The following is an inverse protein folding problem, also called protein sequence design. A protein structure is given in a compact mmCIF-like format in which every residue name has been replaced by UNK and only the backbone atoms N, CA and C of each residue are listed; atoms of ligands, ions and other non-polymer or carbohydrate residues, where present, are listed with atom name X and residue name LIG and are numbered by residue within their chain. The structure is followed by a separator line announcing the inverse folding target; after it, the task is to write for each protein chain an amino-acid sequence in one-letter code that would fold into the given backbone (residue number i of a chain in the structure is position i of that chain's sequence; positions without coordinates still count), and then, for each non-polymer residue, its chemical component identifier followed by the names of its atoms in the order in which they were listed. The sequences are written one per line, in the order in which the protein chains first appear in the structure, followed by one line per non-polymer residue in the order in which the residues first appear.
data_IF_597138862875
#
_entry.id   IF_597138862875
#
_cell.length_a   1.000
_cell.length_b   1.000
_cell.length_c   1.000
_cell.angle_alpha   90.00
_cell.angle_beta   90.00
_cell.angle_gamma   90.00
#
_symmetry.space_group_name_H-M   'P 1'
#
loop_
_entity.id
_entity.type
_entity.pdbx_description
1 polymer ?
#
# COMPACT_ATOMS: atom_id res chain seq x y z
N UNK A 1 9.90 10.98 -14.66
CA UNK A 1 8.88 10.64 -15.26
C UNK A 1 8.55 9.32 -15.18
N UNK A 2 7.31 9.57 -14.55
CA UNK A 2 6.64 8.36 -13.42
C UNK A 2 6.81 6.79 -14.14
N UNK A 3 6.70 7.05 -15.76
CA UNK A 3 6.33 6.05 -16.34
C UNK A 3 8.82 4.91 -16.62
N UNK A 4 9.12 5.84 -16.14
CA UNK A 4 10.69 5.70 -16.52
C UNK A 4 11.07 4.99 -15.21
N UNK A 5 10.51 5.54 -13.82
CA UNK A 5 11.66 5.17 -12.49
C UNK A 5 10.17 3.38 -12.51
N UNK A 6 8.78 3.63 -13.08
CA UNK A 6 8.39 2.21 -12.88
C UNK A 6 9.00 1.35 -13.83
N UNK A 7 9.45 1.62 -14.63
CA UNK A 7 10.37 0.29 -15.82
C UNK A 7 11.40 0.09 -14.97
N UNK A 8 12.23 0.79 -14.17
CA UNK A 8 13.56 0.99 -13.55
C UNK A 8 13.57 0.02 -12.23
N UNK A 9 12.07 0.10 -11.36
CA UNK A 9 11.84 -0.56 -10.28
C UNK A 9 11.73 -1.76 -10.94
N UNK A 10 10.46 -2.41 -11.78
CA UNK A 10 10.31 -3.53 -12.36
C UNK A 10 11.85 -4.11 -12.97
N UNK A 11 12.24 -3.72 -13.38
CA UNK A 11 13.57 -4.15 -13.36
C UNK A 11 14.68 -4.74 -12.53
N UNK A 12 14.65 -3.64 -11.65
CA UNK A 12 15.40 -4.00 -9.72
C UNK A 12 14.98 -5.05 -9.68
N UNK A 13 13.46 -5.00 -9.57
CA UNK A 13 12.81 -6.49 -8.59
C UNK A 13 12.98 -7.94 -8.84
N UNK A 14 12.91 -7.54 -10.17
CA UNK A 14 13.83 -8.97 -11.81
C UNK A 14 14.76 -9.55 -11.37
N UNK A 15 15.74 -8.53 -11.10
CA UNK A 15 17.24 -9.16 -10.65
C UNK A 15 17.31 -9.67 -9.91
N UNK A 16 19.02 -10.42 -9.74
CA UNK A 16 19.11 -11.75 -9.13
C UNK A 16 19.15 -11.05 -7.61
N UNK A 17 19.82 -9.92 -7.51
CA UNK A 17 19.74 -9.20 -6.23
C UNK A 17 18.72 -8.02 -5.64
N UNK A 18 17.46 -8.05 -6.00
CA UNK A 18 16.79 -6.56 -5.94
C UNK A 18 17.04 -5.82 -4.70
N UNK A 19 17.30 -6.37 -3.62
CA UNK A 19 17.53 -5.73 -2.13
C UNK A 19 18.61 -4.53 -2.36
N UNK A 20 19.95 -5.35 -2.68
CA UNK A 20 21.24 -4.62 -2.57
C UNK A 20 20.91 -3.45 -4.17
N UNK A 21 20.70 -3.72 -5.13
CA UNK A 21 20.15 -2.74 -6.51
C UNK A 21 19.57 -1.68 -5.60
N UNK A 22 17.95 -2.11 -4.77
CA UNK A 22 17.28 -0.47 -4.06
C UNK A 22 18.21 -0.13 -3.09
N UNK A 23 19.10 -0.60 -2.41
CA UNK A 23 19.97 0.42 -1.41
C UNK A 23 20.96 0.67 -2.20
N UNK A 24 21.28 0.88 -3.45
CA UNK A 24 22.57 1.75 -4.47
C UNK A 24 21.53 3.05 -4.75
N UNK A 25 20.19 2.38 -4.76
CA UNK A 25 19.26 3.72 -5.46
C UNK A 25 19.20 4.70 -4.28
N UNK A 26 18.95 4.27 -2.77
CA UNK A 26 18.57 4.90 -1.72
C UNK A 26 20.03 5.77 -0.70
N UNK A 27 21.22 4.74 -1.42
CA UNK A 27 22.24 5.45 -0.31
C UNK A 27 22.65 6.94 -0.51
N UNK A 28 23.01 7.68 0.49
CA UNK A 28 23.13 9.35 0.18
C UNK A 28 22.17 9.82 0.12
N UNK A 29 20.89 9.88 -0.42
CA UNK A 29 19.54 10.19 -0.93
C UNK A 29 18.42 10.05 0.23
N UNK A 30 18.45 9.17 1.18
CA UNK A 30 17.62 8.70 2.23
C UNK A 30 17.97 8.00 3.09
N UNK A 31 17.47 8.36 4.48
CA UNK A 31 17.80 7.73 5.33
C UNK A 31 16.83 6.07 5.18
N UNK A 32 17.18 5.04 5.23
CA UNK A 32 16.77 3.45 5.21
C UNK A 32 17.26 2.55 6.06
N UNK A 33 16.63 1.87 6.19
CA UNK A 33 16.89 0.76 7.31
C UNK A 33 16.28 -0.53 6.57
N UNK A 34 16.98 -2.00 6.71
CA UNK A 34 16.83 -3.63 6.28
C UNK A 34 16.30 -3.97 8.10
N UNK A 35 14.81 -4.72 7.77
CA UNK A 35 14.86 -4.80 8.96
C UNK A 35 13.85 -6.30 8.85
N UNK A 36 14.61 -7.48 9.56
CA UNK A 36 14.58 -8.95 9.15
C UNK A 36 13.77 -9.25 9.98
N UNK A 37 12.87 -10.11 9.87
CA UNK A 37 11.81 -10.72 10.41
C UNK A 37 11.06 -11.98 10.26
N UNK A 38 11.94 -13.08 10.86
CA UNK A 38 11.72 -14.58 10.17
C UNK A 38 12.72 -14.70 8.92
N UNK A 39 11.77 -15.22 8.11
CA UNK A 39 12.59 -15.22 7.00
C UNK A 39 12.39 -13.92 5.76
N UNK A 40 11.80 -12.94 5.72
CA UNK A 40 10.93 -11.77 5.42
C UNK A 40 11.87 -10.56 6.04
N UNK A 41 12.31 -9.96 4.54
CA UNK A 41 12.82 -9.03 4.50
C UNK A 41 12.45 -7.74 4.42
N UNK A 42 12.10 -6.57 5.27
CA UNK A 42 11.55 -5.51 4.71
C UNK A 42 12.65 -4.21 4.87
N UNK A 43 12.36 -3.46 3.45
CA UNK A 43 12.83 -2.28 3.78
C UNK A 43 11.66 -0.86 3.86
N UNK A 44 12.58 0.26 4.75
CA UNK A 44 12.11 0.93 5.18
C UNK A 44 12.65 2.20 4.82
N UNK A 45 12.40 3.66 4.27
CA UNK A 45 13.04 4.15 3.58
C UNK A 45 12.09 5.95 3.98
N UNK A 46 13.17 6.44 4.91
CA UNK A 46 12.38 7.67 5.06
C UNK A 46 13.24 9.14 4.25
N UNK A 47 11.74 9.32 3.63
CA UNK A 47 12.10 10.91 2.78
C UNK A 47 12.44 12.17 3.54
N UNK A 48 12.83 13.04 4.42
CA UNK A 48 12.91 13.80 5.38
C UNK A 48 12.70 15.07 4.14
N UNK A 49 11.13 15.45 4.25
CA UNK A 49 10.94 17.06 3.44
C UNK A 49 11.22 17.60 4.38
N UNK A 50 10.83 18.01 6.00
CA UNK A 50 11.11 18.97 6.46
C UNK A 50 9.42 19.57 7.10
N UNK A 51 8.31 18.65 6.37
CA UNK A 51 7.53 18.96 7.01
C UNK A 51 6.63 18.42 8.56
N UNK A 52 5.99 18.85 8.87
CA UNK A 52 5.49 18.49 10.30
C UNK A 52 4.88 17.03 9.87
N UNK A 53 4.07 16.98 9.19
CA UNK A 53 3.49 15.76 8.79
C UNK A 53 4.33 14.60 8.23
N UNK A 54 3.78 13.38 8.78
CA UNK A 54 4.22 12.10 7.83
C UNK A 54 3.57 11.44 7.75
N UNK A 55 4.00 11.07 6.16
CA UNK A 55 3.09 9.83 5.25
C UNK A 55 3.55 8.81 4.91
N UNK A 56 2.91 7.96 5.72
CA UNK A 56 3.42 6.13 5.22
C UNK A 56 2.64 5.78 3.87
N UNK A 57 3.70 5.39 3.15
CA UNK A 57 3.63 4.50 1.67
C UNK A 57 3.88 3.35 2.12
N UNK A 58 2.40 2.66 1.96
CA UNK A 58 3.11 0.92 2.69
C UNK A 58 2.92 -0.22 1.09
N UNK A 59 3.89 -0.57 0.53
CA UNK A 59 3.49 -1.58 -0.25
C UNK A 59 3.00 -3.13 0.18
N UNK A 60 2.62 -3.63 0.48
CA UNK A 60 1.60 -4.65 0.99
C UNK A 60 2.52 -6.11 -0.21
N UNK A 61 2.82 -6.99 0.57
CA UNK A 61 2.51 -8.44 -0.40
C UNK A 61 3.15 -9.77 0.48
N UNK A 62 2.86 -10.46 -0.27
CA UNK A 62 3.21 -12.05 0.75
C UNK A 62 4.63 -12.24 0.09
N UNK A 63 4.98 -11.55 -1.16
CA UNK A 63 6.41 -11.83 -2.17
C UNK A 63 6.66 -11.06 -3.30
N UNK A 64 7.61 -10.82 -3.51
CA UNK A 64 7.56 -10.16 -4.90
C UNK A 64 8.00 -11.44 -6.16
N UNK A 65 8.74 -12.26 -5.54
CA UNK A 65 8.48 -13.73 -6.50
C UNK A 65 8.03 -15.05 -5.36
N UNK A 66 8.11 -16.05 -6.57
CA UNK A 66 8.27 -17.28 -6.06
C UNK A 66 8.88 -18.12 -6.10
N UNK A 67 10.34 -18.16 -5.84
CA UNK A 67 11.49 -19.05 -6.20
C UNK A 67 11.07 -20.50 -6.13
N UNK A 68 11.63 -21.11 -7.41
CA UNK A 68 11.35 -22.52 -7.26
C UNK A 68 9.72 -23.20 -7.41
N UNK A 69 8.92 -22.22 -7.27
CA UNK A 69 7.51 -22.46 -7.68
C UNK A 69 7.31 -21.58 -9.61
N UNK A 70 7.38 -20.43 -9.02
CA UNK A 70 7.32 -19.49 -10.77
C UNK A 70 8.47 -18.85 -10.67
N UNK A 71 8.85 -18.13 -12.21
CA UNK A 71 9.70 -17.87 -12.75
C UNK A 71 9.22 -15.99 -13.25
N UNK A 72 9.54 -15.24 -13.04
CA UNK A 72 9.50 -13.79 -12.94
C UNK A 72 8.68 -13.22 -11.37
N UNK A 73 8.56 -11.81 -11.51
CA UNK A 73 7.63 -11.20 -10.56
C UNK A 73 5.93 -12.18 -10.94
N UNK A 74 5.54 -12.15 -9.58
CA UNK A 74 3.90 -12.33 -9.42
C UNK A 74 3.24 -11.36 -9.06
N UNK A 75 1.95 -11.46 -9.71
CA UNK A 75 0.54 -10.29 -9.52
C UNK A 75 1.29 -9.86 -7.47
N UNK A 76 1.35 -9.98 -6.92
CA UNK A 76 1.43 -10.01 -5.56
C UNK A 76 2.62 -8.71 -5.46
N UNK A 77 3.27 -8.44 -6.28
CA UNK A 77 4.47 -7.78 -6.67
C UNK A 77 3.99 -6.17 -6.70
N UNK A 78 3.36 -6.09 -7.09
CA UNK A 78 2.43 -5.09 -7.23
C UNK A 78 2.47 -3.46 -6.30
N UNK A 79 2.41 -4.27 -4.98
CA UNK A 79 2.17 -3.33 -3.86
C UNK A 79 4.21 -2.71 -3.48
N UNK A 80 5.05 -3.32 -3.93
CA UNK A 80 6.11 -3.47 -3.85
C UNK A 80 6.40 -2.08 -5.02
N UNK A 81 5.70 -2.56 -6.25
CA UNK A 81 6.36 -2.07 -7.33
C UNK A 81 5.48 -0.45 -6.92
N UNK A 82 4.37 -0.06 -6.75
CA UNK A 82 3.89 1.15 -6.46
C UNK A 82 4.57 1.75 -5.33
N UNK A 83 4.96 0.97 -4.35
CA UNK A 83 5.57 2.02 -3.02
C UNK A 83 7.10 2.34 -3.86
N UNK A 84 7.78 1.75 -4.49
CA UNK A 84 9.16 1.99 -4.69
C UNK A 84 9.33 2.59 -5.88
N UNK A 85 8.18 2.54 -6.74
CA UNK A 85 8.27 4.16 -7.86
C UNK A 85 7.81 4.96 -7.41
N UNK A 86 6.96 5.11 -6.34
CA UNK A 86 6.76 6.71 -5.90
C UNK A 86 8.24 6.65 -5.21
N UNK A 87 8.62 6.20 -4.01
CA UNK A 87 9.76 7.03 -3.45
C UNK A 87 11.06 7.60 -4.76
N UNK A 88 10.88 6.07 -5.53
CA UNK A 88 12.20 6.67 -6.82
C UNK A 88 11.82 8.07 -7.60
N UNK A 89 10.60 8.31 -7.66
CA UNK A 89 10.10 9.56 -8.65
C UNK A 89 9.85 10.84 -7.87
N UNK A 90 9.57 10.49 -6.00
CA UNK A 90 10.28 11.87 -5.23
C UNK A 90 11.45 12.20 -5.31
N UNK A 91 12.87 11.22 -5.31
CA UNK A 91 14.14 11.30 -5.16
C UNK A 91 14.84 11.93 -6.35
N UNK A 92 13.53 11.65 -7.71
CA UNK A 92 14.17 12.26 -9.10
C UNK A 92 13.69 13.38 -8.95
N UNK A 93 12.19 13.90 -8.20
CA UNK A 93 11.94 15.30 -8.51
C UNK A 93 12.91 16.26 -7.46
N UNK A 94 13.21 15.95 -6.41
CA UNK A 94 14.42 16.29 -5.33
C UNK A 94 15.32 16.69 -6.30
N UNK A 95 16.16 15.95 -7.21
CA UNK A 95 17.60 15.90 -7.70
C UNK A 95 17.10 17.01 -8.75
N UNK A 96 15.93 17.47 -9.50
CA UNK A 96 15.33 18.62 -10.09
C UNK A 96 14.97 19.92 -9.53
N UNK A 97 15.78 19.95 -8.30
CA UNK A 97 14.64 20.87 -7.44
C UNK A 97 13.58 21.08 -6.67
N UNK A 98 13.16 20.50 -7.13
CA UNK A 98 11.41 20.04 -6.59
C UNK A 98 11.44 19.19 -6.01
N UNK A 99 11.39 19.75 -4.54
CA UNK A 99 11.13 19.57 -3.12
C UNK A 99 9.83 19.23 -2.30
N UNK A 100 9.34 18.37 -1.89
CA UNK A 100 8.24 18.35 -0.90
C UNK A 100 7.86 18.62 0.39
N UNK A 101 7.14 19.40 1.22
CA UNK A 101 7.80 19.50 2.34
C UNK A 101 7.27 19.06 3.30
N UNK A 102 7.73 17.33 3.27
CA UNK A 102 6.10 16.59 3.65
C UNK A 102 7.05 15.51 4.02
N UNK A 103 7.43 14.35 4.84
CA UNK A 103 8.38 13.54 5.42
C UNK A 103 7.46 12.49 4.91
N UNK A 104 7.65 11.46 4.44
CA UNK A 104 7.50 10.59 3.27
C UNK A 104 8.00 8.82 4.02
N UNK A 105 7.82 7.83 4.82
CA UNK A 105 7.92 7.26 4.80
C UNK A 105 7.76 6.11 3.93
N UNK A 106 8.14 5.11 3.35
CA UNK A 106 8.25 4.08 2.26
C UNK A 106 8.03 2.89 3.19
N UNK A 107 7.87 1.80 3.19
CA UNK A 107 7.63 0.28 3.46
C UNK A 107 7.16 -0.86 2.67
N UNK A 108 8.02 -1.58 2.47
CA UNK A 108 7.57 -3.09 1.57
C UNK A 108 8.64 -4.03 2.56
N UNK A 109 8.20 -4.98 1.76
CA UNK A 109 8.85 -6.29 1.59
C UNK A 109 9.35 -7.09 0.02
N UNK A 110 10.74 -7.62 0.38
CA UNK A 110 11.21 -8.33 -0.55
C UNK A 110 11.55 -9.43 -0.88
N UNK A 111 10.83 -10.29 -0.06
CA UNK A 111 10.52 -11.49 0.06
C UNK A 111 10.63 -12.37 -0.88
N UNK A 112 11.50 -13.12 -1.61
CA UNK A 112 11.30 -14.18 -3.00
C UNK A 112 10.84 -15.44 -2.68
N UNK A 113 10.04 -15.62 -0.91
CA UNK A 113 9.15 -16.80 -1.30
C UNK A 113 8.44 -16.30 -0.07
N UNK A 114 7.16 -17.34 -0.78
CA UNK A 114 5.24 -17.12 0.29
C UNK A 114 5.05 -18.15 0.73
N UNK A 115 4.05 -18.38 1.39
CA UNK A 115 3.16 -19.36 1.46
C UNK A 115 1.98 -19.36 1.16
N UNK A 116 1.03 -20.19 0.84
CA UNK A 116 -0.14 -20.09 0.18
C UNK A 116 -1.18 -20.68 1.54
N UNK A 117 -1.96 -20.31 1.90
CA UNK A 117 -3.21 -20.57 2.47
C UNK A 117 -4.08 -20.40 1.76
N UNK A 118 -4.93 -21.85 1.88
CA UNK A 118 -6.14 -22.38 1.24
C UNK A 118 -7.53 -21.38 1.80
N UNK A 119 -7.67 -20.72 0.19
CA UNK A 119 -8.65 -19.60 0.38
C UNK A 119 -9.86 -19.96 -0.80
N UNK A 120 -10.74 -18.84 -0.89
CA UNK A 120 -12.34 -19.48 -2.42
C UNK A 120 -11.97 -18.14 -2.89
N UNK A 121 -12.21 -17.85 -4.42
CA UNK A 121 -11.59 -19.09 -5.19
C UNK A 121 -10.52 -19.52 -5.41
N UNK A 122 -9.37 -18.66 -4.64
CA UNK A 122 -7.87 -19.10 -4.91
C UNK A 122 -6.91 -18.78 -3.86
N UNK A 123 -5.85 -19.28 -3.35
CA UNK A 123 -4.91 -19.52 -2.50
C UNK A 123 -4.91 -18.22 -2.18
N UNK A 124 -4.52 -17.38 -0.57
CA UNK A 124 -4.03 -16.53 -0.81
C UNK A 124 -2.44 -16.36 -0.51
N UNK A 125 -1.91 -15.67 -1.34
CA UNK A 125 -0.01 -15.81 -1.07
C UNK A 125 -0.46 -14.79 0.26
N UNK A 126 0.77 -14.99 1.24
CA UNK A 126 1.18 -14.79 2.21
C UNK A 126 2.21 -14.39 2.68
N UNK A 127 3.31 -13.30 3.48
CA UNK A 127 4.53 -13.59 3.73
C UNK A 127 4.82 -14.96 4.42
N UNK A 128 6.10 -15.33 4.49
CA UNK A 128 6.59 -16.00 5.55
C UNK A 128 6.86 -15.69 6.72
N UNK A 129 5.52 -15.04 7.24
CA UNK A 129 5.57 -13.91 8.38
C UNK A 129 3.94 -14.04 8.89
N UNK A 130 3.89 -13.93 10.24
CA UNK A 130 2.18 -14.01 10.57
C UNK A 130 1.84 -12.76 10.27
N UNK A 131 0.65 -12.50 10.19
CA UNK A 131 0.33 -11.30 9.95
C UNK A 131 0.43 -9.81 11.06
N UNK A 132 -0.06 -10.37 12.19
CA UNK A 132 0.25 -9.34 13.38
C UNK A 132 1.97 -8.60 13.17
N UNK A 133 2.73 -9.93 13.56
CA UNK A 133 4.29 -9.92 13.17
C UNK A 133 4.83 -8.89 12.22
N UNK A 134 3.92 -9.25 10.81
CA UNK A 134 4.14 -8.51 9.68
C UNK A 134 3.95 -7.14 10.05
N UNK A 135 2.22 -7.00 10.36
CA UNK A 135 1.95 -5.59 10.53
C UNK A 135 2.83 -4.69 11.66
N UNK A 136 3.13 -5.25 12.41
CA UNK A 136 3.97 -4.60 13.60
C UNK A 136 5.35 -3.99 13.31
N UNK A 137 6.03 -4.65 12.18
CA UNK A 137 6.98 -4.27 11.39
C UNK A 137 6.39 -3.16 10.35
N UNK A 138 5.79 -3.65 9.30
CA UNK A 138 5.29 -2.63 8.08
C UNK A 138 4.86 -1.11 9.19
N UNK A 139 3.81 -0.97 9.75
CA UNK A 139 2.93 0.43 10.10
C UNK A 139 3.73 1.04 11.29
N UNK A 140 4.17 1.96 10.44
CA UNK A 140 4.75 3.15 11.65
C UNK A 140 3.56 3.83 12.76
N UNK A 141 3.80 3.66 13.76
CA UNK A 141 2.73 4.29 14.58
C UNK A 141 3.10 6.03 15.20
N UNK A 142 4.22 6.69 14.38
CA UNK A 142 4.08 7.95 14.35
C UNK A 142 3.95 8.67 12.68
N UNK A 143 3.26 7.63 11.85
CA UNK A 143 2.31 8.08 10.86
C UNK A 143 1.45 8.70 11.07
N UNK A 144 1.51 10.78 10.57
CA UNK A 144 -0.15 11.37 10.32
C UNK A 144 -1.38 10.38 9.62
N UNK A 145 -0.72 9.68 8.67
CA UNK A 145 -1.89 9.14 7.71
C UNK A 145 -1.02 8.16 7.04
N UNK A 146 -1.68 6.57 6.51
CA UNK A 146 -1.19 5.27 6.39
C UNK A 146 -2.02 5.18 4.56
N UNK A 147 -1.23 5.57 3.60
CA UNK A 147 -1.48 4.91 2.36
C UNK A 147 -1.46 3.25 2.18
N UNK A 148 -1.95 2.32 2.17
CA UNK A 148 -1.40 1.14 2.21
C UNK A 148 -2.09 0.68 0.64
N UNK A 149 -0.81 -0.17 0.16
CA UNK A 149 -0.98 -0.52 -1.56
C UNK A 149 -0.96 -2.02 -1.66
N UNK A 150 -2.01 -2.72 -2.01
CA UNK A 150 -2.09 -4.29 -1.93
C UNK A 150 -2.63 -4.23 -3.33
N UNK A 151 -2.25 -5.99 -3.74
CA UNK A 151 -2.48 -6.74 -5.07
C UNK A 151 -3.96 -7.03 -4.44
N UNK A 152 -5.42 -6.66 -5.02
CA UNK A 152 -6.65 -7.12 -4.76
C UNK A 152 -7.03 -7.78 -5.82
N UNK A 153 -6.08 -8.42 -6.83
CA UNK A 153 -6.66 -8.96 -8.68
C UNK A 153 -7.01 -10.26 -7.72
N UNK A 154 -7.16 -11.20 -6.45
CA UNK A 154 -7.63 -12.69 -6.34
C UNK A 154 -8.89 -12.85 -5.76
N UNK A 155 -9.59 -11.22 -5.93
CA UNK A 155 -11.01 -11.56 -4.94
C UNK A 155 -11.77 -11.57 -6.76
N UNK A 156 -13.15 -11.76 -6.65
CA UNK A 156 -14.27 -11.33 -7.67
C UNK A 156 -15.39 -10.51 -7.78
N UNK A 157 -15.13 -9.45 -7.05
CA UNK A 157 -15.96 -8.08 -6.57
C UNK A 157 -15.38 -6.54 -7.33
N UNK A 158 -14.04 -6.58 -6.75
CA UNK A 158 -13.11 -5.30 -7.45
C UNK A 158 -12.53 -5.91 -8.72
N UNK A 159 -13.40 -6.21 -9.92
CA UNK A 159 -12.79 -5.56 -11.05
C UNK A 159 -13.26 -5.35 -12.10
N UNK A 160 -11.90 -3.64 -12.02
CA UNK A 160 -11.82 -2.88 -12.83
C UNK A 160 -10.91 -2.92 -13.81
N UNK A 161 -10.36 -2.45 -14.72
CA UNK A 161 -9.39 -1.60 -15.81
C UNK A 161 -8.36 -1.29 -15.07
N UNK A 162 -8.47 -0.38 -14.45
CA UNK A 162 -7.41 0.40 -13.36
C UNK A 162 -7.58 0.14 -11.66
N UNK A 163 -6.86 0.67 -10.97
CA UNK A 163 -6.26 0.96 -9.60
C UNK A 163 -8.01 1.02 -9.16
N UNK A 164 -8.11 0.76 -8.43
CA UNK A 164 -9.53 1.35 -6.91
C UNK A 164 -8.56 1.82 -5.82
N UNK A 165 -9.55 2.81 -4.95
CA UNK A 165 -9.11 2.89 -3.62
C UNK A 165 -10.20 3.03 -2.83
N UNK A 166 -9.96 2.06 -1.85
CA UNK A 166 -11.13 2.75 -0.24
C UNK A 166 -11.35 3.64 0.60
N UNK A 167 -12.67 3.86 0.68
CA UNK A 167 -12.64 4.92 1.80
C UNK A 167 -11.72 4.76 3.19
N UNK A 168 -11.74 5.98 3.50
CA UNK A 168 -11.19 6.29 5.09
C UNK A 168 -11.52 4.96 6.23
N UNK A 169 -10.39 4.07 6.40
CA UNK A 169 -10.58 3.79 7.81
C UNK A 169 -9.83 4.71 9.07
N UNK A 170 -11.01 4.77 9.71
CA UNK A 170 -10.53 5.36 10.82
C UNK A 170 -10.79 4.77 12.12
N UNK A 171 -9.77 4.17 13.30
CA UNK A 171 -10.98 3.72 14.86
C UNK A 171 -11.86 2.91 14.29
N UNK A 172 -11.93 2.18 13.50
CA UNK A 172 -12.74 1.08 13.06
C UNK A 172 -14.43 1.69 12.12
N UNK A 173 -14.33 3.13 12.13
CA UNK A 173 -15.34 3.45 11.26
C UNK A 173 -14.59 3.56 9.83
N UNK A 174 -15.51 3.68 8.62
CA UNK A 174 -14.95 3.77 7.27
C UNK A 174 -15.98 5.53 6.85
N UNK A 175 -15.13 6.14 6.30
CA UNK A 175 -15.18 7.65 6.21
C UNK A 175 -15.39 7.97 4.40
N UNK A 176 -16.34 8.98 4.39
CA UNK A 176 -16.55 9.44 3.38
C UNK A 176 -15.08 9.78 2.97
N UNK A 177 -14.61 9.89 1.54
CA UNK A 177 -13.48 10.37 0.89
C UNK A 177 -13.46 11.97 0.70
N UNK A 178 -12.60 12.99 0.64
CA UNK A 178 -12.83 13.78 1.00
C UNK A 178 -12.67 14.42 -0.87
N UNK A 179 -13.73 15.05 -1.22
CA UNK A 179 -14.11 15.06 -2.42
C UNK A 179 -12.60 15.43 -3.81
N UNK A 180 -11.69 16.34 -3.06
CA UNK A 180 -10.27 16.26 -4.28
C UNK A 180 -9.43 15.29 -4.18
N UNK A 181 -9.52 14.21 -2.84
CA UNK A 181 -8.95 13.21 -3.26
C UNK A 181 -9.53 12.41 -4.48
N UNK A 182 -11.13 11.97 -4.73
CA UNK A 182 -11.58 11.67 -6.05
C UNK A 182 -11.46 12.60 -7.24
N UNK A 183 -11.03 14.29 -7.38
CA UNK A 183 -10.31 14.80 -7.70
C UNK A 183 -9.06 14.31 -8.62
N UNK A 184 -8.19 14.11 -7.72
CA UNK A 184 -6.91 13.60 -7.72
C UNK A 184 -6.88 12.44 -8.77
N UNK A 185 -7.82 11.39 -8.23
CA UNK A 185 -7.75 10.51 -8.91
C UNK A 185 -8.19 10.10 -10.05
N UNK A 186 -9.88 10.97 -10.16
CA UNK A 186 -9.84 11.18 -11.60
C UNK A 186 -9.17 11.93 -12.79
N UNK A 187 -8.22 13.27 -12.30
CA UNK A 187 -7.53 13.64 -12.89
C UNK A 187 -6.23 12.67 -13.31
N UNK A 188 -5.79 11.62 -12.57
CA UNK A 188 -4.66 10.81 -12.89
C UNK A 188 -5.18 9.93 -13.97
N UNK A 189 -6.27 9.12 -13.69
CA UNK A 189 -6.79 8.12 -14.50
C UNK A 189 -7.36 8.82 -15.61
N UNK A 190 -7.95 9.82 -15.60
CA UNK A 190 -8.70 10.08 -17.06
C UNK A 190 -10.13 9.41 -16.88
N UNK A 191 -10.78 8.67 -15.95
CA UNK A 191 -11.88 8.63 -15.69
C UNK A 191 -12.57 8.27 -14.45
N UNK A 192 -13.52 7.57 -13.97
CA UNK A 192 -14.49 8.21 -12.61
C UNK A 192 -13.70 7.29 -11.78
N UNK A 193 -14.08 7.04 -10.48
CA UNK A 193 -13.62 6.47 -9.10
C UNK A 193 -13.89 5.45 -9.35
N UNK A 194 -13.17 4.25 -9.06
CA UNK A 194 -13.32 2.74 -8.54
C UNK A 194 -13.12 2.65 -7.26
N UNK A 195 -13.90 2.33 -6.54
CA UNK A 195 -14.24 1.99 -5.03
C UNK A 195 -14.04 0.86 -5.06
N UNK A 196 -13.36 0.14 -3.76
CA UNK A 196 -13.42 -1.35 -3.33
C UNK A 196 -14.18 -1.13 -2.15
N UNK A 197 -15.16 -2.42 -2.50
CA UNK A 197 -16.19 -2.64 -1.35
C UNK A 197 -15.37 -3.25 -0.14
N UNK A 198 -16.06 -3.04 0.86
CA UNK A 198 -15.42 -3.20 2.13
C UNK A 198 -16.95 -3.99 2.87
N UNK A 199 -16.31 -5.29 3.82
CA UNK A 199 -17.15 -5.66 4.74
C UNK A 199 -16.96 -5.88 6.05
N UNK A 200 -17.30 -5.90 7.20
CA UNK A 200 -17.29 -5.57 8.12
C UNK A 200 -16.15 -7.05 8.52
N UNK A 201 -15.84 -7.87 7.87
CA UNK A 201 -14.54 -9.25 7.84
C UNK A 201 -13.63 -8.05 7.61
N UNK A 202 -13.30 -7.42 6.65
CA UNK A 202 -12.17 -6.64 6.19
C UNK A 202 -11.40 -5.94 7.43
N UNK A 203 -12.36 -5.26 8.20
CA UNK A 203 -12.12 -4.69 9.74
C UNK A 203 -11.76 -5.74 10.68
N UNK A 204 -11.26 -6.84 10.18
CA UNK A 204 -11.28 -7.53 11.60
C UNK A 204 -9.80 -8.66 11.37
N UNK A 205 -9.32 -8.99 12.31
CA UNK A 205 -7.75 -9.75 12.42
C UNK A 205 -7.98 -10.92 11.41
N UNK A 206 -7.34 -11.55 10.65
CA UNK A 206 -7.21 -12.53 9.41
C UNK A 206 -7.63 -13.87 10.23
N UNK A 207 -7.11 -14.08 11.51
CA UNK A 207 -7.72 -15.08 12.66
C UNK A 207 -9.24 -15.06 13.06
N UNK A 208 -10.00 -14.85 12.55
CA UNK A 208 -11.33 -14.37 12.92
C UNK A 208 -12.00 -15.20 11.84
N UNK A 209 -11.49 -15.95 11.00
CA UNK A 209 -11.83 -17.27 9.97
C UNK A 209 -13.52 -16.58 9.17
N UNK A 210 -13.57 -15.11 8.85
CA UNK A 210 -14.38 -15.05 7.82
C UNK A 210 -13.73 -14.29 6.55
N UNK A 211 -14.41 -14.47 5.65
CA UNK A 211 -14.65 -13.50 4.58
C UNK A 211 -13.14 -12.28 4.70
N UNK A 212 -12.06 -12.25 4.01
CA UNK A 212 -11.25 -10.68 3.80
C UNK A 212 -11.42 -10.81 2.14
N UNK A 213 -11.57 -9.69 1.67
CA UNK A 213 -11.15 -8.71 0.06
C UNK A 213 -10.18 -9.41 0.19
N UNK A 214 -9.19 -8.84 0.67
CA UNK A 214 -7.34 -8.54 0.75
C UNK A 214 -7.09 -8.02 2.24
N UNK A 215 -5.68 -8.42 2.14
CA UNK A 215 -5.13 -7.24 3.58
C UNK A 215 -4.44 -5.86 3.54
N UNK A 216 -5.18 -5.39 2.25
CA UNK A 216 -5.05 -4.22 2.00
C UNK A 216 -5.48 -3.13 3.35
N UNK A 217 -6.41 -3.06 3.68
CA UNK A 217 -6.93 -2.22 4.79
C UNK A 217 -6.45 -2.24 6.35
N UNK A 218 -6.11 -3.87 6.49
CA UNK A 218 -5.20 -4.17 7.73
C UNK A 218 -4.42 -3.58 8.63
N UNK A 219 -3.30 -2.59 7.81
CA UNK A 219 -2.66 -1.65 8.77
C UNK A 219 -3.60 -0.69 9.86
N UNK A 220 -4.97 -0.41 9.69
CA UNK A 220 -6.16 0.31 10.72
C UNK A 220 -6.08 -0.07 12.11
N UNK A 221 -5.48 -1.88 11.84
CA UNK A 221 -5.52 -2.70 13.54
C UNK A 221 -4.28 -2.08 13.94
N UNK A 222 -3.16 -1.39 13.73
CA UNK A 222 -1.98 -1.10 14.16
C UNK A 222 -1.53 0.49 14.47
N UNK A 223 -2.43 1.10 13.75
CA UNK A 223 -2.41 2.92 14.18
C UNK A 223 -3.64 3.41 14.38
N UNK A 224 -3.16 4.56 15.11
CA UNK A 224 -4.58 5.48 15.57
C UNK A 224 -4.70 6.23 14.23
N UNK A 225 -3.96 6.38 13.15
CA UNK A 225 -4.07 7.42 11.85
C UNK A 225 -5.28 6.91 11.05
N UNK A 226 -5.56 7.80 10.20
CA UNK A 226 -6.49 7.10 9.06
C UNK A 226 -5.91 6.65 7.90
N UNK A 227 -6.40 5.17 7.23
CA UNK A 227 -6.18 4.74 6.22
C UNK A 227 -7.15 4.71 5.42
N UNK A 228 -6.06 4.47 4.26
CA UNK A 228 -6.93 4.94 2.88
C UNK A 228 -5.96 3.33 1.75
N UNK A 229 -6.63 2.52 1.52
CA UNK A 229 -6.06 0.98 0.54
C UNK A 229 -6.06 1.81 -1.07
N UNK A 230 -5.32 1.42 -1.66
CA UNK A 230 -4.73 1.26 -2.94
C UNK A 230 -4.80 -0.02 -3.44
N UNK A 231 -5.40 -0.47 -4.23
CA UNK A 231 -5.92 -1.59 -4.76
C UNK A 231 -5.48 -1.62 -5.91
N UNK A 232 -4.61 -2.66 -6.35
CA UNK A 232 -4.43 -3.22 -7.72
C UNK A 232 -5.17 -4.23 -7.97
N UNK A 233 -6.06 -3.79 -8.99
CA UNK A 233 -7.09 -4.83 -9.68
C UNK A 233 -6.62 -5.20 -11.08
N UNK A 234 -7.84 -6.06 -11.20
CA UNK A 234 -7.87 -6.70 -12.65
C UNK A 234 -9.60 -6.95 -13.09
N UNK A 235 -9.53 -7.30 -14.38
CA UNK A 235 -10.93 -7.69 -14.64
C UNK A 235 -11.24 -8.83 -14.77
N UNK A 236 -10.25 -10.02 -14.96
CA UNK A 236 -10.10 -10.86 -14.29
C UNK A 236 -9.61 -11.23 -13.16
N UNK A 237 -10.13 -13.06 -12.10
CA UNK A 237 -9.06 -12.98 -11.52
C UNK A 237 -8.12 -13.53 -11.32
N UNK A 238 -7.30 -13.25 -10.69
CA UNK A 238 -5.15 -13.39 -10.80
C UNK A 238 -5.00 -13.43 -9.45
N UNK A 239 -4.98 -15.04 -8.83
CA UNK A 239 -4.29 -15.20 -8.19
C UNK A 239 -2.86 -14.57 -7.78
N UNK A 240 -2.44 -14.25 -6.37
CA UNK A 240 -1.13 -13.34 -6.14
C UNK A 240 0.34 -13.90 -6.59
N UNK A 241 0.14 -15.26 -6.85
CA UNK A 241 1.33 -16.30 -7.39
C UNK A 241 1.30 -16.41 -8.55
N UNK A 242 0.84 -15.71 -9.90
CA UNK A 242 0.77 -15.91 -11.53
C UNK A 242 1.45 -14.64 -11.76
N UNK A 243 2.34 -14.94 -12.74
CA UNK A 243 3.40 -14.31 -13.75
C UNK A 243 3.08 -13.86 -14.33
N UNK A 244 3.26 -12.71 -15.58
CA UNK A 244 3.03 -11.65 -16.45
C UNK A 244 1.44 -11.63 -16.41
N UNK A 245 1.46 -10.76 -15.69
CA UNK A 245 0.11 -10.25 -15.06
C UNK A 245 0.21 -8.32 -14.68
N UNK A 246 1.15 -8.07 -14.39
CA UNK A 246 1.51 -6.93 -14.40
C UNK A 246 0.61 -5.60 -15.81
N UNK A 247 -0.25 -4.94 -15.04
CA UNK A 247 -0.70 -3.85 -15.91
C UNK A 247 0.12 -2.21 -15.56
N UNK A 248 1.09 -2.17 -16.56
CA UNK A 248 1.97 -1.02 -16.78
C UNK A 248 1.02 0.02 -16.33
N UNK A 249 0.19 0.93 -17.54
CA UNK A 249 -0.78 1.76 -16.71
C UNK A 249 -0.99 1.80 -15.61
N UNK A 250 -1.60 0.56 -15.18
CA UNK A 250 -2.53 0.86 -13.87
C UNK A 250 -1.59 1.23 -12.80
N UNK A 251 -0.11 0.52 -13.20
CA UNK A 251 0.58 0.99 -12.00
C UNK A 251 1.44 2.51 -11.85
N UNK A 252 1.11 2.11 -13.01
CA UNK A 252 2.11 3.80 -13.51
C UNK A 252 0.85 5.39 -13.05
N UNK A 253 -0.14 4.71 -13.19
CA UNK A 253 -1.42 5.70 -12.69
C UNK A 253 -1.84 5.64 -11.01
N UNK A 254 -1.32 4.43 -10.32
CA UNK A 254 -1.63 4.43 -8.58
C UNK A 254 -0.18 4.73 -8.01
N UNK A 255 1.41 4.91 -8.70
CA UNK A 255 2.17 5.75 -8.38
C UNK A 255 2.28 7.20 -8.58
N UNK A 256 1.70 7.32 -9.78
CA UNK A 256 1.36 9.08 -10.18
C UNK A 256 0.13 9.43 -8.79
N UNK A 257 -0.90 8.77 -8.68
CA UNK A 257 -2.18 9.45 -7.53
C UNK A 257 -0.94 9.63 -6.48
N UNK A 258 0.02 8.39 -6.13
CA UNK A 258 0.64 8.62 -4.83
C UNK A 258 1.10 9.94 -4.75
N UNK A 259 1.84 10.06 -5.76
CA UNK A 259 2.52 11.47 -5.50
C UNK A 259 1.55 12.94 -5.80
N UNK A 260 0.52 12.71 -6.12
CA UNK A 260 -0.11 14.08 -6.56
C UNK A 260 -1.36 14.18 -4.86
N UNK A 261 -1.33 12.48 -4.37
CA UNK A 261 -2.24 12.99 -2.68
C UNK A 261 -1.03 13.60 -2.26
N UNK A 262 0.46 12.78 -1.87
CA UNK A 262 1.33 13.41 -1.12
C UNK A 262 1.53 15.51 -1.45
N UNK A 263 1.65 15.54 -2.36
CA UNK A 263 1.52 16.97 -3.07
C UNK A 263 0.33 17.45 -2.35
N UNK A 264 -0.72 16.92 -2.32
CA UNK A 264 -1.80 17.60 -2.08
C UNK A 264 -1.90 17.69 -0.21
N UNK A 265 -1.49 16.73 0.54
CA UNK A 265 -1.68 16.56 1.60
C UNK A 265 -0.27 17.76 2.28
N UNK A 266 0.57 17.69 1.48
CA UNK A 266 1.66 18.79 1.89
C UNK A 266 0.92 20.27 2.09
N UNK A 267 -0.02 20.71 1.02
CA UNK A 267 -0.32 21.59 0.87
C UNK A 267 -1.76 21.89 1.99
N UNK A 268 -1.63 20.97 3.25
CA UNK A 268 -2.87 20.88 4.01
C UNK A 268 -4.11 20.32 3.59
N UNK A 269 -3.94 19.29 2.90
CA UNK A 269 -5.30 18.47 2.34
C UNK A 269 -5.72 17.84 3.57
N UNK A 270 -7.04 17.13 3.26
CA UNK A 270 -7.57 16.21 4.02
C UNK A 270 -8.44 15.43 3.67
N UNK A 271 -7.76 13.97 3.82
CA UNK A 271 -8.41 12.55 3.72
C UNK A 271 -9.77 12.38 3.69
N UNK A 272 -10.05 12.69 4.47
CA UNK A 272 -11.67 12.99 5.32
C UNK A 272 -12.33 13.54 5.83
N UNK A 273 -13.12 14.21 6.74
CA UNK A 273 -13.92 14.95 7.18
C UNK A 273 -13.83 14.62 8.64
N UNK A 274 -13.27 15.48 9.54
CA UNK A 274 -13.42 14.90 11.30
C UNK A 274 -14.53 15.15 11.54
N UNK A 275 -14.97 16.28 11.43
CA UNK A 275 -16.42 16.42 11.59
C UNK A 275 -17.18 15.27 11.45
N UNK A 276 -17.05 15.05 10.64
CA UNK A 276 -17.70 13.18 10.35
C UNK A 276 -17.67 12.27 11.30
N UNK A 277 -16.10 12.06 11.57
CA UNK A 277 -16.34 10.91 12.79
C UNK A 277 -16.49 11.16 13.95
N UNK A 278 -16.03 12.83 14.61
CA UNK A 278 -17.23 13.20 15.68
C UNK A 278 -18.55 13.01 15.72
N UNK A 279 -19.14 13.56 14.42
CA UNK A 279 -20.38 13.47 14.77
C UNK A 279 -21.18 11.45 14.79
N UNK A 280 -20.27 11.04 14.16
CA UNK A 280 -20.50 9.87 14.51
C UNK A 280 -20.07 9.20 15.72
N UNK A 281 -19.03 9.45 16.06
CA UNK A 281 -18.46 9.10 17.75
C UNK A 281 -19.84 9.42 19.07
N UNK A 282 -20.14 10.26 18.77
CA UNK A 282 -21.45 11.20 19.67
C UNK A 282 -22.81 10.69 19.69
N UNK A 283 -22.61 9.76 18.38
CA UNK A 283 -24.11 9.16 17.86
C UNK A 283 -24.33 7.59 18.19
N UNK A 284 -22.83 7.09 18.06
CA UNK A 284 -23.00 5.51 18.32
C UNK A 284 -21.58 5.45 19.40
N UNK A 285 -21.04 6.40 19.78
CA UNK A 285 -20.08 5.86 20.14
C UNK A 285 -18.69 5.64 20.11
N UNK A 286 -17.89 4.84 21.10
CA UNK A 286 -16.54 4.23 19.61
C UNK A 286 -16.76 3.23 19.10
N UNK A 287 -16.20 2.89 18.21
CA UNK A 287 -16.36 1.20 17.84
C UNK A 287 -15.98 0.20 18.46
N UNK A 288 -16.71 -0.54 18.45
CA UNK A 288 -16.69 -2.18 19.14
C UNK A 288 -15.37 -2.83 18.20
N UNK A 289 -15.33 -2.57 17.18
CA UNK A 289 -14.03 -3.25 16.29
C UNK A 289 -12.82 -3.17 17.01
N UNK A 290 -11.85 -3.97 17.47
CA UNK A 290 -10.89 -4.03 18.31
C UNK A 290 -9.57 -3.82 17.58
N UNK A 291 -8.74 -3.16 17.88
CA UNK A 291 -7.71 -2.67 17.34
C UNK A 291 -6.84 -3.75 17.95
N UNK A 292 -5.79 -4.61 17.37
CA UNK A 292 -4.92 -5.53 17.79
C UNK A 292 -3.83 -4.69 18.76
N UNK A 293 -4.41 -5.75 19.97
CA UNK A 293 -3.41 -5.08 21.02
C UNK A 293 -2.03 -4.47 21.04
N UNK A 294 -1.37 -3.79 21.27
CA UNK A 294 -0.14 -3.21 20.93
C UNK A 294 0.39 -3.45 22.52
N UNK A 295 1.12 -4.91 22.08
CA UNK A 295 1.86 -5.63 23.16
C UNK A 295 2.94 -5.93 22.68
#
# INVERSE_FOLDING_TARGET
MMLKKLLEVIDILESEDPLQKIKEKLEGKVKYEEVKAGEVTFIKALYEGGGKDKVEILGRLGAIQMVGVNKGLVSDADGAIVSLTTLLELLNLREKGIELDLNVLFVTNLSVKAKLIPHKPFDFMVPLLGLDEALKVEVDPSASFVVSIDSTKGNRIAKFDDFAITHVVKDGYILKLHDNVIDIYNKVTGHEIYMVPLTTGDLTPLDYNVYHISTLISPWLYTDSPVIGIATVSKQVIPGYETGVLNIEMLEHASRFCIELLKYIENGGKMYEEKELEELENRLGKSNLLKAKRR
#
